data_IF_122574896786
#
_entry.id   IF_122574896786
#
_cell.length_a   1.000
_cell.length_b   1.000
_cell.length_c   1.000
_cell.angle_alpha   90.00
_cell.angle_beta   90.00
_cell.angle_gamma   90.00
#
_symmetry.space_group_name_H-M   'P 1'
#
loop_
_entity.id
_entity.type
_entity.pdbx_description
1 polymer ?
#
# COMPACT_ATOMS: atom_id res chain seq x y z
N UNK A 1 9.04 8.98 -9.13
CA UNK A 1 9.69 9.39 -8.05
C UNK A 1 9.47 7.97 -7.72
N UNK A 2 10.86 7.45 -7.02
CA UNK A 2 10.87 6.24 -6.39
C UNK A 2 10.00 5.36 -5.24
N UNK A 3 9.59 5.22 -5.07
CA UNK A 3 8.86 4.65 -3.84
C UNK A 3 9.87 3.57 -3.37
N UNK A 4 9.87 3.42 -1.76
CA UNK A 4 10.24 2.44 -0.52
C UNK A 4 9.31 2.14 0.04
N UNK A 5 9.57 0.38 0.79
CA UNK A 5 8.78 0.76 2.05
C UNK A 5 9.37 1.46 2.97
N UNK A 6 8.38 2.13 3.99
CA UNK A 6 9.32 2.66 5.35
C UNK A 6 9.29 1.81 6.39
N UNK A 7 10.30 1.66 7.08
CA UNK A 7 10.12 0.85 8.66
C UNK A 7 9.32 1.23 9.43
N UNK A 8 8.17 0.67 8.82
CA UNK A 8 6.86 1.54 10.12
C UNK A 8 6.80 1.06 11.43
N UNK A 9 7.54 -0.38 11.59
CA UNK A 9 7.79 -0.76 13.10
C UNK A 9 8.16 0.01 14.15
N UNK A 10 9.38 1.22 14.12
CA UNK A 10 9.58 2.16 14.74
C UNK A 10 9.01 3.21 14.43
N UNK A 11 7.98 3.51 14.21
CA UNK A 11 7.02 4.71 13.80
C UNK A 11 6.01 4.86 14.76
N UNK A 12 5.97 5.14 15.85
CA UNK A 12 5.09 5.03 16.49
C UNK A 12 4.04 6.63 16.73
N UNK A 13 2.99 6.12 16.28
CA UNK A 13 1.44 7.60 15.78
C UNK A 13 0.54 7.31 17.27
N UNK A 14 0.61 8.22 17.71
CA UNK A 14 -0.72 9.07 19.03
C UNK A 14 -2.20 10.00 17.86
N UNK A 15 -3.06 9.06 17.78
CA UNK A 15 -4.23 9.38 16.97
C UNK A 15 -4.97 9.83 18.61
N UNK A 16 -5.73 11.28 18.34
CA UNK A 16 -6.80 11.93 19.17
C UNK A 16 -7.88 12.51 18.38
N UNK A 17 -8.88 11.83 18.54
CA UNK A 17 -10.29 12.52 17.52
C UNK A 17 -11.36 11.88 17.94
N UNK A 18 -12.75 12.28 17.13
CA UNK A 18 -13.53 11.47 17.89
C UNK A 18 -13.98 9.99 17.18
N UNK A 19 -14.52 8.95 18.01
CA UNK A 19 -14.19 7.79 18.18
C UNK A 19 -15.75 7.65 17.43
N UNK A 20 -16.17 6.49 16.48
CA UNK A 20 -17.70 5.97 16.27
C UNK A 20 -17.15 4.96 16.07
N UNK A 21 -18.30 4.09 16.47
CA UNK A 21 -18.42 2.74 15.90
C UNK A 21 -19.47 2.61 14.58
N UNK A 22 -18.98 2.10 13.60
CA UNK A 22 -19.72 1.95 12.64
C UNK A 22 -20.38 0.29 12.67
N UNK A 23 -21.51 0.55 12.60
CA UNK A 23 -22.32 -0.90 12.76
C UNK A 23 -23.15 -1.41 11.40
N UNK A 24 -23.06 -2.53 10.90
CA UNK A 24 -23.52 -3.23 10.12
C UNK A 24 -24.71 -4.10 10.37
N UNK A 25 -25.97 -4.28 9.91
CA UNK A 25 -26.86 -4.69 9.94
C UNK A 25 -26.87 -5.70 9.19
N UNK A 26 -26.53 -7.09 8.28
CA UNK A 26 -27.14 -7.65 7.27
C UNK A 26 -28.35 -8.80 7.20
N UNK A 27 -28.99 -8.61 6.29
CA UNK A 27 -30.06 -9.22 6.10
C UNK A 27 -31.00 -9.27 4.84
N UNK A 28 -31.95 -10.20 4.61
CA UNK A 28 -32.78 -10.40 3.32
C UNK A 28 -33.79 -9.63 3.48
N UNK A 29 -34.28 -8.74 2.67
CA UNK A 29 -35.75 -8.28 2.53
C UNK A 29 -36.44 -9.00 1.69
N UNK A 30 -37.16 -10.07 2.58
CA UNK A 30 -38.40 -10.78 1.23
C UNK A 30 -39.80 -10.32 1.40
N UNK A 31 -40.18 -9.60 2.25
CA UNK A 31 -41.33 -8.80 2.40
C UNK A 31 -41.82 -7.77 2.58
N UNK A 32 -42.58 -6.72 2.33
CA UNK A 32 -42.79 -5.86 3.19
C UNK A 32 -43.70 -5.44 4.15
N UNK A 33 -43.99 -4.98 4.95
CA UNK A 33 -44.59 -4.75 5.93
C UNK A 33 -45.75 -4.68 5.93
N UNK A 34 -46.89 -4.99 6.82
CA UNK A 34 -47.99 -4.82 6.91
C UNK A 34 -48.59 -3.79 7.44
N UNK A 35 -47.63 -3.39 8.35
CA UNK A 35 -47.93 -1.83 9.03
C UNK A 35 -47.93 -0.79 8.63
N UNK A 36 -46.85 -0.68 7.31
CA UNK A 36 -46.55 0.61 6.36
C UNK A 36 -45.49 -0.02 4.98
N UNK A 37 -45.89 0.82 4.09
CA UNK A 37 -45.08 0.31 2.56
C UNK A 37 -43.37 0.54 2.96
N UNK A 38 -43.05 -0.30 3.73
CA UNK A 38 -42.08 -0.25 3.69
C UNK A 38 -41.15 -1.51 3.78
N UNK A 39 -39.83 -2.11 3.62
CA UNK A 39 -39.23 -2.95 3.56
C UNK A 39 -39.31 -4.07 5.18
N UNK A 40 -39.19 -4.99 4.98
CA UNK A 40 -38.84 -5.92 6.28
C UNK A 40 -37.72 -6.74 6.44
N UNK A 41 -36.41 -5.91 6.99
CA UNK A 41 -35.48 -6.84 6.59
C UNK A 41 -35.40 -7.51 8.41
N UNK A 42 -35.20 -8.91 7.67
CA UNK A 42 -34.41 -10.10 8.47
C UNK A 42 -33.34 -9.87 9.15
N UNK A 43 -32.54 -9.59 10.01
CA UNK A 43 -30.93 -9.13 10.67
C UNK A 43 -30.73 -10.88 10.69
N UNK A 44 -29.33 -11.13 10.08
CA UNK A 44 -28.85 -12.51 10.21
C UNK A 44 -27.44 -12.15 10.66
N UNK A 45 -26.88 -11.63 10.37
CA UNK A 45 -25.30 -10.65 10.84
C UNK A 45 -25.46 -9.42 11.22
N UNK A 46 -24.38 -9.57 12.16
CA UNK A 46 -24.29 -8.50 13.11
C UNK A 46 -22.48 -8.05 12.55
N UNK A 47 -22.06 -6.83 11.94
CA UNK A 47 -20.80 -6.67 12.23
C UNK A 47 -20.46 -4.84 12.80
N UNK A 48 -19.60 -5.24 13.32
CA UNK A 48 -19.28 -3.59 14.54
C UNK A 48 -17.85 -3.57 13.54
N UNK A 49 -17.34 -1.93 13.53
CA UNK A 49 -16.31 -1.81 12.95
C UNK A 49 -15.76 -0.31 13.29
N UNK A 50 -14.21 -0.48 13.77
CA UNK A 50 -14.27 0.94 14.66
C UNK A 50 -14.05 1.97 13.62
N UNK A 51 -14.67 3.11 13.57
CA UNK A 51 -15.06 4.54 12.87
C UNK A 51 -14.08 5.41 13.48
N UNK A 52 -14.37 6.67 12.48
CA UNK A 52 -13.57 8.16 13.22
C UNK A 52 -12.31 7.99 13.31
N UNK A 53 -11.80 8.38 14.55
CA UNK A 53 -10.75 8.45 14.82
C UNK A 53 -9.67 7.12 15.58
N UNK A 54 -10.85 5.84 15.31
CA UNK A 54 -10.45 4.83 15.26
C UNK A 54 -10.04 3.65 14.44
N UNK A 55 -10.39 4.55 13.47
CA UNK A 55 -10.14 3.66 11.55
C UNK A 55 -8.68 4.06 11.14
N UNK A 56 -8.53 5.02 11.77
CA UNK A 56 -7.46 5.90 11.23
C UNK A 56 -6.23 5.20 12.07
N UNK A 57 -6.21 4.84 13.39
CA UNK A 57 -5.55 4.32 14.59
C UNK A 57 -5.23 2.49 13.93
N UNK A 58 -6.84 2.03 13.37
CA UNK A 58 -6.51 1.04 12.86
C UNK A 58 -5.67 0.69 11.47
N UNK A 59 -5.84 1.53 10.49
CA UNK A 59 -5.52 1.57 9.53
C UNK A 59 -3.42 2.08 10.07
N UNK A 60 -3.23 2.97 11.04
CA UNK A 60 -1.75 2.88 11.22
C UNK A 60 -1.13 1.55 11.39
N UNK A 61 -2.37 0.70 12.36
CA UNK A 61 -1.56 -1.01 12.99
C UNK A 61 -1.50 -1.64 11.78
N UNK A 62 -2.63 -1.54 10.91
CA UNK A 62 -2.75 -2.84 9.96
C UNK A 62 -1.42 -2.50 8.84
N UNK A 63 -0.47 -0.83 8.86
CA UNK A 63 0.18 -0.80 8.30
C UNK A 63 1.85 -1.46 9.05
N UNK A 64 1.43 -1.50 10.32
CA UNK A 64 2.76 -2.15 11.26
C UNK A 64 3.33 -1.52 11.92
N UNK A 65 2.81 0.07 12.06
CA UNK A 65 3.45 1.19 13.10
C UNK A 65 2.48 1.03 14.65
N UNK A 66 3.17 0.95 15.44
CA UNK A 66 2.43 1.49 16.30
C UNK A 66 1.74 2.27 16.99
N UNK A 67 0.50 2.16 16.99
CA UNK A 67 -0.68 2.83 17.41
C UNK A 67 -1.22 3.12 18.74
N UNK A 68 -1.41 4.31 18.97
CA UNK A 68 -1.79 4.70 20.38
C UNK A 68 -3.42 5.52 19.83
N UNK A 69 -4.43 5.77 20.78
CA UNK A 69 -5.88 6.34 20.30
C UNK A 69 -6.06 6.97 21.44
N UNK A 70 -6.30 8.32 21.72
CA UNK A 70 -6.91 8.69 22.67
C UNK A 70 -8.05 9.63 22.19
N UNK A 71 -9.30 9.11 22.54
CA UNK A 71 -11.07 9.26 22.41
C UNK A 71 -11.82 9.61 23.53
N UNK A 72 -13.26 9.91 23.25
CA UNK A 72 -13.88 10.09 24.06
C UNK A 72 -15.41 9.04 23.93
N UNK A 73 -15.67 8.17 24.42
CA UNK A 73 -16.46 7.23 24.64
C UNK A 73 -18.26 7.42 25.65
N UNK A 74 -18.35 6.84 25.19
CA UNK A 74 -19.79 6.73 26.28
C UNK A 74 -19.42 5.37 27.34
N UNK A 75 -20.36 5.13 27.97
CA UNK A 75 -20.09 4.04 28.89
C UNK A 75 -20.58 2.78 28.50
N UNK A 76 -20.68 2.42 27.65
CA UNK A 76 -21.90 1.27 26.90
C UNK A 76 -21.17 0.02 25.96
N UNK A 77 -22.05 -0.77 25.94
CA UNK A 77 -21.51 -2.03 24.66
C UNK A 77 -20.86 -1.39 23.20
N UNK A 78 -20.94 -0.25 22.71
CA UNK A 78 -20.59 -0.13 21.38
C UNK A 78 -19.07 0.35 21.94
N UNK A 79 -18.71 1.47 23.22
CA UNK A 79 -17.36 1.62 23.54
C UNK A 79 -16.57 0.10 23.76
N UNK A 80 -17.36 -0.66 24.52
CA UNK A 80 -16.68 -1.91 24.53
C UNK A 80 -16.44 -2.81 23.42
N UNK A 81 -17.13 -3.15 22.03
CA UNK A 81 -16.66 -2.90 21.10
C UNK A 81 -16.05 -2.86 20.37
N UNK A 82 -15.89 -1.42 20.30
CA UNK A 82 -14.61 -0.39 19.88
C UNK A 82 -13.22 -0.56 21.01
N UNK A 83 -13.28 -0.98 22.02
CA UNK A 83 -12.26 -1.42 22.67
C UNK A 83 -11.50 -2.78 22.33
N UNK A 84 -12.44 -3.70 22.53
CA UNK A 84 -12.08 -4.92 21.92
C UNK A 84 -11.37 -5.36 20.62
N UNK A 85 -12.23 -4.58 19.89
CA UNK A 85 -11.51 -4.35 17.98
C UNK A 85 -9.86 -3.84 17.93
N UNK A 86 -9.74 -2.81 18.88
CA UNK A 86 -8.81 -2.19 18.97
C UNK A 86 -7.67 -2.53 19.50
N UNK A 87 -8.03 -3.25 20.48
CA UNK A 87 -6.91 -4.36 21.30
C UNK A 87 -6.60 -5.35 20.27
N UNK A 88 -7.40 -6.23 19.48
CA UNK A 88 -7.32 -7.04 18.49
C UNK A 88 -6.45 -6.52 17.65
N UNK A 89 -6.32 -5.64 17.07
CA UNK A 89 -5.48 -5.17 16.18
C UNK A 89 -4.13 -4.54 16.98
N UNK A 90 -4.11 -4.85 18.31
CA UNK A 90 -2.68 -4.07 18.54
C UNK A 90 -2.36 -2.88 18.98
N UNK A 91 -3.72 -1.78 18.41
CA UNK A 91 -3.79 -0.27 19.13
C UNK A 91 -3.97 0.07 20.46
N UNK A 92 -3.30 0.84 20.95
CA UNK A 92 -3.09 1.52 22.44
C UNK A 92 -4.47 2.35 22.93
N UNK A 93 -5.87 1.85 22.94
CA UNK A 93 -6.82 2.53 23.14
C UNK A 93 -6.65 3.17 25.05
N UNK A 94 -7.20 4.59 24.82
CA UNK A 94 -7.63 5.11 26.04
C UNK A 94 -8.55 5.98 25.69
N UNK A 95 -9.62 5.59 26.09
CA UNK A 95 -11.10 6.31 25.93
C UNK A 95 -11.33 7.06 27.51
N UNK A 96 -11.52 8.39 27.08
CA UNK A 96 -12.44 9.13 27.91
C UNK A 96 -14.26 8.75 28.07
N UNK A 97 -14.68 7.63 29.15
CA UNK A 97 -15.77 7.46 29.17
C UNK A 97 -16.56 8.49 30.29
N UNK A 98 -17.64 8.56 29.32
CA UNK A 98 -18.61 9.45 29.54
C UNK A 98 -20.59 8.73 29.94
N UNK A 99 -20.70 8.60 31.39
CA UNK A 99 -21.39 7.48 31.41
C UNK A 99 -22.90 8.35 31.04
N UNK A 100 -23.33 9.53 30.65
CA UNK A 100 -24.63 9.54 30.37
C UNK A 100 -24.61 10.20 29.23
N UNK A 101 -23.65 9.62 27.66
CA UNK A 101 -23.83 9.96 27.33
C UNK A 101 -23.33 8.90 26.20
N UNK A 102 -24.53 8.32 24.92
CA UNK A 102 -23.89 7.43 24.39
C UNK A 102 -22.75 7.24 23.37
N UNK A 103 -21.90 6.21 23.22
CA UNK A 103 -21.17 5.97 22.48
C UNK A 103 -21.46 6.09 20.80
N UNK A 104 -20.64 7.57 19.96
CA UNK A 104 -21.46 7.59 18.52
C UNK A 104 -21.79 6.26 17.66
N UNK A 105 -22.59 5.81 17.35
CA UNK A 105 -22.92 4.70 16.30
C UNK A 105 -23.46 5.27 15.06
N UNK A 106 -22.69 4.76 14.26
CA UNK A 106 -23.01 5.19 12.43
C UNK A 106 -24.07 3.43 12.26
N UNK A 107 -24.88 2.83 12.38
CA UNK A 107 -25.88 1.76 11.99
C UNK A 107 -25.81 2.16 10.64
N UNK A 108 -25.67 1.01 9.85
CA UNK A 108 -26.12 0.90 8.68
C UNK A 108 -26.78 -0.39 8.16
N UNK A 109 -28.32 -0.25 7.55
CA UNK A 109 -28.90 -1.79 7.10
C UNK A 109 -28.50 -1.97 5.66
N UNK A 110 -27.81 -3.56 5.66
CA UNK A 110 -27.42 -3.74 4.70
C UNK A 110 -28.65 -5.01 4.18
N UNK A 111 -28.94 -5.18 2.88
CA UNK A 111 -29.70 -6.13 2.03
C UNK A 111 -29.31 -6.39 0.83
N UNK A 112 -28.87 -7.74 0.41
CA UNK A 112 -28.31 -7.94 -1.22
C UNK A 112 -27.13 -7.04 -1.77
N UNK A 113 -26.09 -6.87 -0.74
CA UNK A 113 -25.01 -5.89 -1.32
C UNK A 113 -25.67 -4.29 -1.49
N UNK A 114 -26.97 -4.08 -1.20
CA UNK A 114 -27.47 -2.74 -1.10
C UNK A 114 -27.39 -1.99 0.13
N UNK A 115 -26.93 -0.73 1.07
CA UNK A 115 -27.68 0.06 1.79
C UNK A 115 -29.20 0.39 1.75
N UNK A 116 -29.88 -0.27 2.59
CA UNK A 116 -31.19 0.51 2.51
C UNK A 116 -31.53 1.61 3.33
N UNK A 117 -30.55 1.65 4.50
CA UNK A 117 -30.77 2.55 5.73
C UNK A 117 -29.44 3.16 6.41
N UNK A 118 -29.56 4.37 6.92
CA UNK A 118 -28.44 4.69 8.02
C UNK A 118 -29.07 5.03 9.09
N UNK A 119 -28.75 4.72 10.41
CA UNK A 119 -29.53 5.53 11.20
C UNK A 119 -28.08 5.89 12.30
N UNK A 120 -28.00 7.12 12.59
CA UNK A 120 -26.97 8.10 13.12
C UNK A 120 -27.65 7.73 14.82
N UNK A 121 -26.60 7.29 15.55
CA UNK A 121 -26.76 7.80 17.20
C UNK A 121 -25.59 8.44 17.15
N UNK A 122 -25.69 9.33 17.50
CA UNK A 122 -25.18 10.63 17.92
C UNK A 122 -25.40 12.13 18.93
N UNK A 123 -24.56 12.62 19.59
CA UNK A 123 -24.99 13.87 20.22
C UNK A 123 -23.41 14.18 20.22
N UNK A 124 -22.87 15.46 20.26
CA UNK A 124 -21.70 16.42 20.19
C UNK A 124 -21.02 15.83 21.94
N UNK A 125 -20.39 15.41 22.13
CA UNK A 125 -19.71 15.07 23.42
C UNK A 125 -19.52 16.35 24.58
N UNK A 126 -19.82 16.26 25.62
CA UNK A 126 -19.73 17.53 26.59
C UNK A 126 -18.71 17.47 27.22
N UNK A 127 -17.41 17.19 26.97
CA UNK A 127 -15.95 16.63 27.28
C UNK A 127 -15.39 17.73 27.99
N UNK A 128 -14.91 17.61 29.48
CA UNK A 128 -13.62 18.47 29.82
C UNK A 128 -12.28 18.58 29.25
N UNK A 129 -12.18 19.31 28.82
CA UNK A 129 -11.27 19.93 27.63
C UNK A 129 -9.89 19.41 28.23
N UNK A 130 -9.51 19.70 29.55
CA UNK A 130 -8.08 19.92 30.00
C UNK A 130 -7.70 18.21 30.27
N UNK A 131 -8.87 17.43 30.54
CA UNK A 131 -8.61 16.36 30.73
C UNK A 131 -7.98 15.25 29.86
N UNK A 132 -8.36 15.72 28.38
CA UNK A 132 -7.69 15.12 27.28
C UNK A 132 -6.14 15.38 27.01
N UNK A 133 -6.20 16.50 27.34
CA UNK A 133 -4.75 16.89 27.04
C UNK A 133 -3.83 16.55 28.59
N UNK A 134 -3.93 16.15 29.26
CA UNK A 134 -3.23 15.43 30.38
C UNK A 134 -2.65 14.10 29.89
N UNK A 135 -3.67 13.18 29.59
CA UNK A 135 -3.47 11.83 29.03
C UNK A 135 -2.64 12.21 27.73
N UNK A 136 -3.14 12.82 26.61
CA UNK A 136 -2.13 13.21 25.37
C UNK A 136 -0.51 13.89 25.60
N UNK A 137 -0.76 14.68 27.17
CA UNK A 137 1.20 15.29 27.13
C UNK A 137 1.62 14.00 28.10
N UNK A 138 0.94 12.77 28.53
CA UNK A 138 2.12 12.18 29.05
C UNK A 138 2.13 10.78 27.85
N UNK A 139 1.45 10.56 26.71
CA UNK A 139 2.04 9.94 25.16
C UNK A 139 2.80 10.75 24.57
N UNK A 140 2.81 11.75 24.92
CA UNK A 140 3.60 12.52 23.92
C UNK A 140 5.14 12.24 24.08
N UNK A 141 5.35 11.46 25.24
CA UNK A 141 6.80 11.17 25.52
C UNK A 141 6.62 10.25 24.28
N UNK A 142 7.69 9.46 23.36
CA UNK A 142 7.86 8.26 22.82
C UNK A 142 7.07 8.28 21.78
N UNK A 143 6.44 8.94 21.51
CA UNK A 143 5.56 8.91 19.69
C UNK A 143 6.53 9.82 18.70
N UNK A 144 6.06 9.71 17.41
CA UNK A 144 6.78 10.61 16.61
C UNK A 144 6.21 11.24 15.89
N UNK A 145 4.87 11.07 15.62
CA UNK A 145 3.04 11.77 14.82
C UNK A 145 2.53 12.26 15.54
N UNK A 146 1.42 13.12 15.74
CA UNK A 146 0.27 13.61 16.53
C UNK A 146 -0.67 13.15 15.18
N UNK A 147 -1.61 12.76 14.97
CA UNK A 147 -2.71 12.78 14.58
C UNK A 147 -4.28 13.60 15.24
N UNK A 148 -4.55 14.62 14.68
CA UNK A 148 -5.83 15.15 15.47
C UNK A 148 -7.08 14.82 14.17
N UNK A 149 -7.63 13.74 14.38
CA UNK A 149 -8.76 13.46 13.62
C UNK A 149 -10.41 13.55 14.23
N UNK A 150 -10.42 15.15 13.56
CA UNK A 150 -11.80 15.53 13.94
C UNK A 150 -12.94 15.59 13.08
N UNK A 151 -13.84 15.30 13.63
CA UNK A 151 -15.71 14.68 13.06
C UNK A 151 -16.59 15.97 13.42
N UNK A 152 -16.11 16.61 14.64
CA UNK A 152 -17.12 17.61 15.13
C UNK A 152 -18.06 17.00 15.97
N UNK A 153 -17.58 16.31 16.73
CA UNK A 153 -18.44 15.44 17.47
C UNK A 153 -17.69 15.58 19.12
N UNK A 154 -16.75 16.67 19.29
CA UNK A 154 -16.58 17.54 20.92
C UNK A 154 -15.84 16.36 21.32
N UNK A 155 -14.95 15.74 20.88
CA UNK A 155 -13.53 15.10 21.72
C UNK A 155 -12.32 15.80 21.46
N UNK A 156 -12.30 16.70 19.96
CA UNK A 156 -11.36 18.05 20.66
C UNK A 156 -12.15 19.07 20.30
N UNK A 157 -12.30 19.89 21.52
CA UNK A 157 -12.31 20.72 22.07
C UNK A 157 -10.92 22.12 22.14
N UNK A 158 -9.71 21.48 22.20
CA UNK A 158 -8.84 22.36 22.51
C UNK A 158 -7.58 22.06 21.35
N UNK A 159 -7.97 21.80 20.46
CA UNK A 159 -6.74 22.02 19.18
C UNK A 159 -5.45 22.31 19.07
N UNK A 160 -5.87 23.74 19.80
CA UNK A 160 -4.52 24.48 20.32
C UNK A 160 -3.57 24.29 21.16
N UNK A 161 -4.22 23.81 22.03
CA UNK A 161 -3.54 22.92 23.33
C UNK A 161 -3.01 22.22 22.66
N UNK A 162 -3.38 21.01 21.85
CA UNK A 162 -2.63 19.89 21.70
C UNK A 162 -1.65 20.01 20.34
N UNK A 163 -1.88 20.58 19.69
CA UNK A 163 -0.89 21.24 18.90
C UNK A 163 0.48 22.19 19.31
N UNK A 164 0.20 23.02 20.25
CA UNK A 164 1.06 23.53 21.06
C UNK A 164 2.06 22.99 21.55
N UNK A 165 1.66 21.62 22.40
CA UNK A 165 2.42 20.76 23.42
C UNK A 165 3.18 20.31 22.60
N UNK A 166 2.51 19.47 21.48
CA UNK A 166 3.13 19.07 20.64
C UNK A 166 4.48 19.73 19.46
N UNK A 167 4.38 20.43 19.28
CA UNK A 167 5.14 21.58 18.19
C UNK A 167 6.30 22.33 19.53
N UNK A 168 5.72 21.95 20.57
CA UNK A 168 7.13 22.61 22.05
C UNK A 168 8.31 21.34 21.72
N UNK A 169 7.57 20.10 21.49
CA UNK A 169 8.45 18.94 21.78
C UNK A 169 9.40 18.47 20.04
N UNK A 170 9.18 19.50 18.92
CA UNK A 170 9.36 19.12 17.86
C UNK A 170 8.55 18.00 17.35
N UNK A 171 7.52 17.87 17.61
CA UNK A 171 6.87 16.15 17.06
C UNK A 171 5.69 17.18 15.90
N UNK A 172 5.20 16.34 14.78
CA UNK A 172 4.80 16.99 13.77
C UNK A 172 3.23 16.23 14.43
N UNK A 173 2.55 17.51 13.62
CA UNK A 173 1.02 17.41 13.70
C UNK A 173 0.40 17.52 12.68
N UNK A 174 -0.20 15.97 12.33
CA UNK A 174 -0.98 16.20 11.30
C UNK A 174 -2.84 16.24 11.56
N UNK A 175 -3.56 17.09 11.19
CA UNK A 175 -5.14 17.47 11.14
C UNK A 175 -5.84 17.02 9.67
N UNK A 176 -6.73 16.05 9.97
CA UNK A 176 -8.38 16.12 9.56
C UNK A 176 -9.10 16.77 9.11
N UNK A 177 -9.31 17.92 8.38
CA UNK A 177 -10.05 19.19 9.17
C UNK A 177 -11.00 19.06 9.06
N UNK A 178 -12.26 19.54 9.66
CA UNK A 178 -13.80 19.75 9.64
C UNK A 178 -14.38 20.55 9.88
N UNK A 179 -16.00 21.35 9.09
CA UNK A 179 -16.13 22.15 9.47
C UNK A 179 -15.45 23.52 8.65
N UNK A 180 -16.49 24.29 8.83
CA UNK A 180 -15.93 25.57 8.38
C UNK A 180 -14.81 27.09 8.58
N UNK A 181 -14.80 26.41 9.62
CA UNK A 181 -13.22 27.08 10.42
C UNK A 181 -12.24 26.05 10.61
N UNK A 182 -11.02 26.42 9.68
CA UNK A 182 -9.67 26.11 10.04
C UNK A 182 -8.74 26.59 10.96
N UNK A 183 -9.15 27.68 11.18
CA UNK A 183 -8.26 28.70 12.39
C UNK A 183 -7.64 27.54 13.83
N UNK A 184 -8.75 26.58 13.97
CA UNK A 184 -8.23 26.10 14.91
C UNK A 184 -7.04 25.26 14.96
N UNK A 185 -7.15 24.86 13.45
CA UNK A 185 -5.68 24.01 13.21
C UNK A 185 -4.96 25.03 13.58
N UNK A 186 -4.66 26.17 13.25
CA UNK A 186 -2.96 26.89 13.26
C UNK A 186 -2.20 26.17 13.74
N UNK A 187 -0.75 26.46 13.17
CA UNK A 187 0.34 25.94 13.42
C UNK A 187 0.33 24.34 13.56
N UNK A 188 -0.29 23.90 12.63
CA UNK A 188 -0.22 21.72 12.43
C UNK A 188 0.52 21.89 11.31
N UNK A 189 1.44 21.22 11.34
CA UNK A 189 2.70 21.01 10.58
C UNK A 189 1.88 20.26 9.39
N UNK A 190 0.78 19.68 8.71
CA UNK A 190 0.12 19.61 7.90
C UNK A 190 -1.20 19.27 8.41
N UNK A 191 -2.61 19.69 7.55
CA UNK A 191 -3.31 19.58 7.06
C UNK A 191 -4.02 18.75 5.56
N UNK A 192 -5.33 18.32 6.05
CA UNK A 192 -5.58 17.16 4.65
C UNK A 192 -6.82 17.16 4.09
N UNK A 193 -7.26 18.52 3.70
CA UNK A 193 -8.77 18.78 3.24
C UNK A 193 -9.33 18.40 2.24
N UNK A 194 -10.39 17.92 1.82
CA UNK A 194 -10.58 17.25 0.70
C UNK A 194 -10.80 18.72 -0.18
N UNK A 195 -11.07 18.84 -1.65
CA UNK A 195 -11.39 20.01 -2.81
C UNK A 195 -12.72 20.73 -1.82
N UNK A 196 -13.58 19.88 -1.66
CA UNK A 196 -14.76 20.90 -1.44
C UNK A 196 -14.79 21.44 0.03
N UNK A 197 -13.87 20.98 1.09
CA UNK A 197 -13.44 21.56 2.14
C UNK A 197 -12.66 22.56 2.53
N UNK A 198 -11.52 22.73 1.34
CA UNK A 198 -10.67 23.34 0.66
C UNK A 198 -11.70 24.88 0.14
N UNK A 199 -12.23 24.57 -0.52
CA UNK A 199 -13.14 25.34 -1.22
C UNK A 199 -13.92 26.32 -0.53
N UNK A 200 -14.82 25.22 0.44
CA UNK A 200 -15.20 26.25 1.67
C UNK A 200 -14.69 27.40 2.48
N UNK A 201 -13.93 27.02 2.92
CA UNK A 201 -12.82 28.07 3.18
C UNK A 201 -12.31 29.41 2.23
N UNK A 202 -11.54 28.82 1.10
CA UNK A 202 -10.73 29.94 0.21
C UNK A 202 -12.13 30.25 -0.99
N UNK A 203 -13.15 29.84 -1.11
CA UNK A 203 -13.86 29.66 -1.70
C UNK A 203 -13.59 29.02 -3.33
N UNK A 204 -14.60 28.77 -4.19
CA UNK A 204 -14.58 28.12 -5.41
C UNK A 204 -13.00 28.20 -6.17
N UNK A 205 -12.20 27.59 -7.04
CA UNK A 205 -10.95 27.35 -7.52
C UNK A 205 -11.41 26.95 -8.86
N UNK A 206 -11.32 27.65 -9.74
CA UNK A 206 -11.26 27.90 -11.75
C UNK A 206 -10.49 27.04 -12.17
N UNK A 207 -9.37 27.33 -11.75
CA UNK A 207 -7.99 26.28 -12.23
C UNK A 207 -7.45 25.68 -11.34
N UNK A 208 -6.25 25.20 -11.50
CA UNK A 208 -4.71 24.97 -10.80
C UNK A 208 -4.25 25.86 -10.09
N UNK A 209 -3.86 27.22 -11.18
CA UNK A 209 -3.32 28.14 -10.74
C UNK A 209 -3.81 28.93 -9.30
N UNK A 210 -5.81 28.96 -9.48
CA UNK A 210 -6.60 29.04 -8.59
C UNK A 210 -5.81 28.71 -6.70
N UNK A 211 -5.93 27.29 -7.26
CA UNK A 211 -6.14 26.28 -6.01
C UNK A 211 -4.75 26.37 -5.53
N UNK A 212 -3.44 26.66 -6.03
CA UNK A 212 -1.90 26.89 -5.72
C UNK A 212 -1.94 28.11 -4.94
N UNK A 213 -2.44 29.04 -5.89
CA UNK A 213 -1.98 30.82 -4.59
C UNK A 213 -3.39 30.80 -3.98
N UNK A 214 -4.65 30.21 -3.57
CA UNK A 214 -5.79 30.33 -2.27
C UNK A 214 -4.51 29.53 -1.83
N UNK A 215 -4.29 28.56 -1.70
CA UNK A 215 -3.69 27.20 -0.64
C UNK A 215 -2.38 28.03 0.31
N UNK A 216 -1.40 28.53 -1.09
CA UNK A 216 -0.42 29.28 -0.20
C UNK A 216 -0.66 30.25 0.15
N UNK A 217 -2.19 31.25 0.27
CA UNK A 217 -2.37 31.88 1.31
C UNK A 217 -2.82 31.20 2.83
N UNK A 218 -3.55 30.91 2.44
CA UNK A 218 -4.19 29.52 3.70
C UNK A 218 -3.12 28.87 4.92
N UNK A 219 -2.38 28.58 3.99
CA UNK A 219 -1.15 28.19 4.82
C UNK A 219 -0.31 29.33 5.50
N UNK A 220 -0.37 30.27 4.84
CA UNK A 220 0.50 31.67 5.59
C UNK A 220 -0.18 31.76 6.76
N UNK A 221 -1.86 32.17 6.60
CA UNK A 221 -2.71 32.73 7.44
C UNK A 221 -2.80 32.04 8.71
N UNK A 222 -2.47 30.42 8.25
CA UNK A 222 -2.94 29.25 9.23
C UNK A 222 -1.48 28.79 10.00
N UNK A 223 -0.38 29.54 9.64
CA UNK A 223 1.41 29.05 9.94
C UNK A 223 1.27 27.44 10.05
N UNK A 224 0.99 26.77 8.62
CA UNK A 224 1.27 24.93 8.34
C UNK A 224 2.49 25.27 7.62
N UNK A 225 2.86 24.04 8.03
CA UNK A 225 3.68 23.60 7.38
C UNK A 225 3.81 22.66 5.96
N UNK A 226 2.58 21.92 5.82
CA UNK A 226 2.43 22.14 4.29
C UNK A 226 0.70 21.67 4.12
N UNK A 227 -0.02 21.94 2.96
CA UNK A 227 -1.46 21.68 3.06
C UNK A 227 -1.34 20.08 2.09
N UNK A 228 -2.26 19.58 2.22
CA UNK A 228 -2.33 18.18 1.33
C UNK A 228 -4.25 18.26 0.87
N UNK A 229 -4.51 18.57 -0.84
CA UNK A 229 -5.69 18.87 -1.11
C UNK A 229 -6.15 17.21 -1.17
N UNK A 230 -7.08 17.01 -1.06
CA UNK A 230 -7.48 15.39 -2.12
C UNK A 230 -8.36 16.10 -3.00
N UNK A 231 -8.49 15.81 -4.04
CA UNK A 231 -9.29 15.79 -4.83
C UNK A 231 -9.56 14.38 -5.40
N UNK A 232 -10.10 13.67 -5.54
CA UNK A 232 -11.27 12.41 -5.59
C UNK A 232 -10.15 11.43 -6.62
N UNK A 233 -11.18 11.61 -7.66
CA UNK A 233 -10.51 11.16 -8.96
C UNK A 233 -9.37 11.68 -9.59
N UNK A 234 -8.76 13.02 -9.02
CA UNK A 234 -7.87 14.41 -9.45
C UNK A 234 -6.88 13.55 -8.82
N UNK A 235 -6.77 12.71 -7.88
CA UNK A 235 -5.98 12.60 -6.91
C UNK A 235 -5.92 13.63 -5.94
N UNK A 236 -4.25 14.27 -5.50
CA UNK A 236 -4.17 14.67 -4.81
C UNK A 236 -2.63 16.03 -5.31
N UNK A 237 -2.91 17.03 -4.27
CA UNK A 237 -2.01 18.18 -4.29
C UNK A 237 -1.58 18.39 -3.21
N UNK A 238 -0.18 18.31 -3.01
CA UNK A 238 0.52 18.84 -2.36
C UNK A 238 1.36 20.24 -2.49
N UNK A 239 0.92 21.28 -1.35
CA UNK A 239 1.81 22.42 -1.41
C UNK A 239 2.39 22.72 0.22
N UNK A 240 4.16 23.37 -0.18
CA UNK A 240 5.04 23.70 1.06
C UNK A 240 5.43 24.79 0.58
N UNK A 241 5.73 25.68 2.22
CA UNK A 241 6.83 26.74 1.79
C UNK A 241 7.36 26.76 0.93
N UNK A 242 8.55 27.39 -0.01
CA UNK A 242 9.29 27.54 -0.41
C UNK A 242 9.85 26.49 -1.86
N UNK A 243 8.39 25.62 -2.50
CA UNK A 243 8.70 24.42 -3.30
C UNK A 243 7.33 24.53 -4.28
N UNK A 244 7.85 24.26 -5.46
CA UNK A 244 6.32 23.90 -6.07
C UNK A 244 5.55 23.57 -5.96
N UNK A 245 4.14 23.22 -6.14
CA UNK A 245 3.08 22.21 -5.87
C UNK A 245 3.58 20.86 -6.81
N UNK A 246 3.25 20.12 -5.84
CA UNK A 246 3.56 18.51 -6.66
C UNK A 246 2.25 17.97 -6.11
N UNK A 247 1.46 18.16 -7.91
CA UNK A 247 0.25 17.31 -7.76
C UNK A 247 0.95 16.04 -8.49
N UNK A 248 -0.41 15.39 -7.37
CA UNK A 248 -0.12 13.74 -7.92
C UNK A 248 -1.65 12.91 -8.95
N UNK A 249 -1.84 12.41 -9.61
CA UNK A 249 -2.78 11.55 -10.21
C UNK A 249 -3.31 10.61 -9.27
N UNK A 250 -4.66 10.47 -9.39
CA UNK A 250 -4.96 9.16 -8.81
C UNK A 250 -4.76 8.13 -9.15
N UNK A 251 -4.19 6.78 -8.26
CA UNK A 251 -3.96 5.82 -8.40
C UNK A 251 -4.28 4.58 -8.75
N UNK A 252 -6.38 4.94 -8.55
CA UNK A 252 -6.87 4.16 -8.57
C UNK A 252 -7.49 3.30 -10.14
N UNK A 253 -7.30 1.91 -10.28
CA UNK A 253 -8.03 1.31 -11.43
C UNK A 253 -9.83 1.18 -11.27
N UNK A 254 -10.07 0.73 -10.44
CA UNK A 254 -11.23 0.98 -10.34
C UNK A 254 -11.85 1.21 -8.87
N UNK A 255 -13.10 1.90 -8.69
CA UNK A 255 -13.57 2.53 -7.54
C UNK A 255 -14.66 2.02 -7.26
N UNK A 256 -15.19 1.05 -6.13
CA UNK A 256 -16.20 0.53 -5.76
C UNK A 256 -16.46 1.13 -4.22
N UNK A 257 -16.02 1.64 -3.31
CA UNK A 257 -16.50 2.43 -2.31
C UNK A 257 -15.14 3.56 -1.71
N UNK A 258 -15.84 4.59 -1.71
CA UNK A 258 -15.01 5.72 -1.16
C UNK A 258 -14.80 5.95 0.23
N UNK A 259 -15.57 4.94 0.78
CA UNK A 259 -15.42 5.25 2.26
C UNK A 259 -14.01 4.93 3.15
N UNK A 260 -13.76 5.88 4.02
CA UNK A 260 -12.65 5.89 4.53
C UNK A 260 -11.64 5.99 3.62
N UNK A 261 -11.27 6.33 2.60
CA UNK A 261 -10.05 7.07 1.72
C UNK A 261 -9.39 7.85 2.63
N UNK A 262 -10.10 8.91 2.87
CA UNK A 262 -9.52 10.45 3.75
C UNK A 262 -8.64 9.48 4.87
N UNK A 263 -9.10 8.77 5.61
CA UNK A 263 -8.56 8.13 6.47
C UNK A 263 -7.59 7.51 6.52
N UNK A 264 -7.62 6.95 5.44
CA UNK A 264 -6.15 6.16 4.82
C UNK A 264 -5.04 6.81 4.75
N UNK A 265 -5.33 8.29 4.04
CA UNK A 265 -4.66 9.00 3.34
C UNK A 265 -3.51 9.91 4.83
N UNK A 266 -4.58 10.18 5.56
CA UNK A 266 -3.72 10.31 7.14
C UNK A 266 -2.92 9.70 7.52
N UNK A 267 -3.26 8.28 7.79
CA UNK A 267 -2.95 7.05 8.46
C UNK A 267 -1.74 6.90 8.02
N UNK A 268 -1.64 7.05 6.49
CA UNK A 268 -0.68 6.72 5.56
C UNK A 268 0.66 7.03 5.89
N UNK A 269 0.56 8.69 5.76
CA UNK A 269 1.42 10.08 5.97
C UNK A 269 1.99 10.34 7.21
N UNK A 270 0.96 9.70 8.00
CA UNK A 270 1.41 9.69 9.55
C UNK A 270 2.61 8.73 9.95
N UNK A 271 2.37 7.15 9.57
CA UNK A 271 2.88 6.75 9.09
C UNK A 271 4.07 6.66 8.71
N UNK A 272 4.28 7.17 7.53
CA UNK A 272 5.69 7.13 6.76
C UNK A 272 6.20 8.63 7.64
N UNK A 273 5.45 9.69 7.72
CA UNK A 273 6.54 10.89 8.42
C UNK A 273 7.11 10.05 9.76
N UNK A 274 6.06 9.21 10.64
CA UNK A 274 7.34 8.91 11.65
C UNK A 274 7.77 7.83 11.50
N UNK A 275 8.04 7.13 9.79
CA UNK A 275 9.27 6.12 9.49
C UNK A 275 10.70 7.35 9.56
N UNK A 276 10.03 8.73 9.30
CA UNK A 276 11.01 9.25 8.72
C UNK A 276 11.10 10.00 7.05
N UNK A 277 10.21 9.21 6.64
CA UNK A 277 9.96 9.57 4.87
C UNK A 277 10.06 11.43 4.58
N UNK A 278 10.29 11.80 3.48
CA UNK A 278 10.16 13.18 3.60
C UNK A 278 8.75 13.43 2.50
N UNK A 279 8.13 14.63 2.98
CA UNK A 279 6.89 14.62 2.44
C UNK A 279 6.31 14.36 1.21
N UNK A 280 7.09 14.47 0.21
CA UNK A 280 6.36 13.91 -1.11
C UNK A 280 6.45 12.45 -1.08
N UNK A 281 7.37 11.80 -0.64
CA UNK A 281 7.45 10.58 -0.68
C UNK A 281 6.34 9.71 0.21
N UNK A 282 6.18 10.01 1.02
CA UNK A 282 4.93 9.96 2.27
C UNK A 282 3.56 10.53 1.54
N UNK A 283 3.36 11.55 0.73
CA UNK A 283 1.68 12.03 -0.11
C UNK A 283 2.02 10.58 -0.98
N UNK A 284 2.70 10.69 -1.84
CA UNK A 284 2.70 9.40 -2.81
C UNK A 284 2.48 8.15 -2.57
N UNK A 285 2.96 7.98 -1.32
CA UNK A 285 2.48 6.05 -0.29
C UNK A 285 1.24 6.84 -0.23
N UNK A 286 0.76 7.24 0.50
CA UNK A 286 -0.84 7.86 0.96
C UNK A 286 -1.76 7.93 -0.26
N UNK A 287 -1.23 8.23 -1.61
CA UNK A 287 -2.03 8.12 -3.13
C UNK A 287 -2.35 6.92 -3.19
N UNK A 288 -1.13 5.95 -3.15
CA UNK A 288 -1.63 4.88 -3.41
C UNK A 288 -2.24 3.99 -2.93
N UNK A 289 -1.67 3.75 -1.56
CA UNK A 289 -3.04 3.37 -0.51
C UNK A 289 -4.54 3.91 -0.50
N UNK A 290 -4.61 5.08 -0.85
CA UNK A 290 -5.72 5.25 -1.10
C UNK A 290 -6.25 5.01 -2.71
N UNK A 291 -6.15 4.91 -3.80
CA UNK A 291 -6.17 3.95 -4.95
C UNK A 291 -6.32 2.47 -4.58
N UNK A 292 -5.87 2.00 -3.52
CA UNK A 292 -6.09 0.51 -3.01
C UNK A 292 -7.38 0.26 -2.16
N UNK A 293 -7.48 1.28 -1.50
CA UNK A 293 -9.01 1.14 -0.62
C UNK A 293 -10.16 1.11 -1.23
N UNK A 294 -9.81 2.10 -2.10
CA UNK A 294 -11.08 2.30 -2.88
C UNK A 294 -11.48 1.38 -3.27
N UNK A 295 -10.62 0.59 -3.82
CA UNK A 295 -11.38 -0.93 -4.72
C UNK A 295 -11.90 -1.62 -3.53
N UNK A 296 -11.93 -1.77 -2.20
CA UNK A 296 -12.77 -2.29 -1.47
C UNK A 296 -13.58 -2.15 -0.60
N UNK A 297 -14.70 -2.63 -0.19
CA UNK A 297 -16.36 -2.83 0.42
C UNK A 297 -15.88 -1.73 1.76
N UNK A 298 -16.42 -0.86 2.42
CA UNK A 298 -16.17 -0.12 3.34
C UNK A 298 -15.54 0.61 3.96
N UNK A 299 -15.40 0.60 5.15
CA UNK A 299 -14.05 1.54 6.09
C UNK A 299 -12.54 0.12 5.53
N UNK A 300 -11.91 -0.18 5.04
CA UNK A 300 -11.02 -1.32 4.62
C UNK A 300 -9.77 -0.45 5.18
N UNK A 301 -8.95 -1.34 6.06
CA UNK A 301 -7.66 -1.07 5.73
C UNK A 301 -6.76 -1.21 5.19
N UNK A 302 -5.17 -0.82 4.67
CA UNK A 302 -4.61 -1.39 4.01
C UNK A 302 -3.29 -2.11 5.34
N UNK A 303 -2.76 -3.04 4.23
CA UNK A 303 -1.78 -3.72 5.51
C UNK A 303 -0.44 -3.56 4.68
N UNK A 304 0.27 -3.33 5.42
CA UNK A 304 2.07 -3.16 5.09
C UNK A 304 2.49 -4.20 3.77
N UNK A 305 2.16 -5.28 3.87
CA UNK A 305 2.22 -6.47 2.56
C UNK A 305 1.39 -5.69 1.50
N UNK A 306 0.45 -5.09 1.21
CA UNK A 306 -0.37 -4.85 0.24
C UNK A 306 0.27 -3.18 -0.28
N UNK A 307 0.42 -2.92 0.62
CA UNK A 307 1.37 -1.69 0.41
C UNK A 307 2.26 -1.63 -0.50
N UNK A 308 3.78 -3.14 0.19
CA UNK A 308 4.64 -3.20 -0.87
C UNK A 308 4.24 -3.80 -1.66
N UNK A 309 3.19 -4.80 -2.16
CA UNK A 309 3.10 -5.23 -3.39
C UNK A 309 2.86 -4.05 -4.47
N UNK A 310 2.16 -3.13 -4.10
CA UNK A 310 1.38 -2.10 -4.54
C UNK A 310 3.05 -1.49 -5.31
N UNK A 311 3.98 -0.62 -4.46
CA UNK A 311 4.74 -0.07 -4.26
C UNK A 311 6.12 -1.01 -5.86
N UNK A 312 5.95 -2.43 -5.36
CA UNK A 312 6.91 -3.14 -6.68
C UNK A 312 6.23 -3.19 -8.50
N UNK A 313 4.56 -3.40 -7.99
CA UNK A 313 3.96 -3.04 -9.27
C UNK A 313 4.50 -1.53 -9.79
N UNK A 314 4.26 -0.56 -8.80
CA UNK A 314 4.56 1.07 -9.67
C UNK A 314 5.98 0.99 -10.21
N UNK A 315 7.20 0.37 -9.71
CA UNK A 315 8.51 -0.35 -9.69
C UNK A 315 8.51 -1.27 -10.92
N UNK A 316 7.77 -1.97 -11.17
CA UNK A 316 7.49 -2.87 -12.71
C UNK A 316 8.45 -4.00 -11.83
N UNK A 317 8.20 -4.63 -10.70
CA UNK A 317 9.21 -5.49 -10.38
C UNK A 317 7.91 -6.84 -10.28
N UNK A 318 6.81 -6.24 -10.90
CA UNK A 318 6.01 -7.69 -11.41
C UNK A 318 6.87 -8.50 -12.17
N UNK A 319 7.18 -8.09 -13.37
CA UNK A 319 7.90 -9.27 -14.24
C UNK A 319 8.68 -7.76 -14.66
N UNK A 320 9.80 -8.26 -15.49
CA UNK A 320 10.98 -7.54 -15.53
C UNK A 320 12.54 -7.54 -15.58
N UNK A 321 13.10 -6.88 -15.74
CA UNK A 321 14.77 -7.60 -15.80
C UNK A 321 14.96 -6.46 -13.95
N UNK A 322 15.63 -7.34 -13.26
CA UNK A 322 15.89 -7.04 -11.93
C UNK A 322 17.67 -7.22 -11.54
N UNK A 323 18.11 -6.66 -10.86
CA UNK A 323 19.18 -6.57 -10.17
C UNK A 323 19.50 -7.73 -9.26
N UNK A 324 20.05 -8.27 -8.16
CA UNK A 324 20.20 -8.92 -7.17
C UNK A 324 19.66 -8.86 -6.11
N UNK A 325 19.76 -7.75 -5.59
CA UNK A 325 19.21 -7.30 -4.50
C UNK A 325 17.51 -7.27 -4.55
N UNK A 326 17.13 -6.40 -5.73
CA UNK A 326 15.71 -6.63 -6.35
C UNK A 326 14.81 -7.25 -6.22
N UNK A 327 15.83 -8.77 -7.15
CA UNK A 327 15.31 -10.06 -7.00
C UNK A 327 15.16 -11.25 -6.11
N UNK A 328 16.40 -10.87 -4.88
CA UNK A 328 16.31 -11.47 -3.67
C UNK A 328 14.43 -10.91 -3.04
N UNK A 329 14.16 -9.74 -3.02
CA UNK A 329 13.21 -9.11 -2.35
C UNK A 329 11.75 -9.80 -3.19
N UNK A 330 11.88 -9.59 -4.32
CA UNK A 330 10.90 -10.69 -5.19
C UNK A 330 10.41 -11.62 -4.98
N UNK A 331 11.62 -12.52 -4.98
CA UNK A 331 11.52 -14.17 -4.63
C UNK A 331 11.17 -14.27 -2.84
N UNK A 332 11.46 -13.80 -1.97
CA UNK A 332 11.11 -13.37 -0.49
C UNK A 332 9.34 -13.07 -0.17
N UNK A 333 9.29 -12.17 -1.30
CA UNK A 333 7.49 -11.84 -1.50
C UNK A 333 6.88 -13.04 -1.55
N UNK A 334 7.33 -13.57 -2.96
CA UNK A 334 6.63 -14.83 -3.94
C UNK A 334 6.53 -15.87 -2.78
N UNK A 335 7.73 -16.09 -1.99
CA UNK A 335 7.54 -17.09 -0.64
C UNK A 335 6.64 -16.90 0.03
N UNK A 336 6.90 -15.74 0.90
CA UNK A 336 5.36 -15.25 1.30
C UNK A 336 4.16 -15.80 1.36
N UNK A 337 4.04 -15.82 -0.21
CA UNK A 337 2.63 -16.22 -0.72
C UNK A 337 2.53 -17.68 -1.35
N UNK A 338 3.63 -18.37 -0.75
CA UNK A 338 3.66 -19.78 -1.19
C UNK A 338 3.64 -20.24 -2.43
N UNK A 339 4.10 -19.30 -3.36
CA UNK A 339 4.48 -19.30 -4.86
C UNK A 339 5.57 -20.02 -5.01
N UNK A 340 6.11 -20.89 -6.25
CA UNK A 340 6.83 -22.00 -6.50
C UNK A 340 7.78 -21.33 -7.34
N UNK A 341 8.97 -21.23 -7.18
CA UNK A 341 9.81 -20.83 -7.96
C UNK A 341 10.95 -21.45 -8.63
N UNK A 342 10.74 -21.08 -10.15
CA UNK A 342 11.43 -21.72 -11.03
C UNK A 342 12.51 -20.98 -11.42
N UNK A 343 13.75 -21.30 -11.98
CA UNK A 343 14.76 -20.73 -12.18
C UNK A 343 15.19 -22.02 -13.61
N UNK A 344 15.72 -20.98 -14.43
CA UNK A 344 16.52 -21.27 -15.58
C UNK A 344 17.46 -20.59 -16.08
N UNK A 345 18.51 -20.67 -16.98
CA UNK A 345 19.56 -20.20 -17.15
C UNK A 345 20.22 -20.52 -18.86
N UNK A 346 20.53 -19.16 -19.64
CA UNK A 346 21.28 -19.60 -20.88
C UNK A 346 22.07 -18.27 -21.43
N UNK A 347 22.27 -18.42 -22.86
CA UNK A 347 22.69 -17.08 -23.59
C UNK A 347 21.85 -16.19 -24.26
N UNK A 348 20.81 -17.27 -24.57
CA UNK A 348 19.41 -16.81 -24.94
C UNK A 348 19.80 -15.56 -26.60
N UNK A 349 20.69 -15.61 -27.26
CA UNK A 349 21.19 -14.68 -27.82
C UNK A 349 20.42 -14.56 -29.13
N UNK A 350 19.66 -15.41 -29.85
CA UNK A 350 18.02 -15.30 -30.78
C UNK A 350 17.62 -16.27 -30.52
N UNK A 351 16.64 -15.29 -29.90
CA UNK A 351 15.30 -16.51 -29.89
C UNK A 351 14.90 -16.92 -30.57
N UNK A 352 14.05 -17.96 -30.47
CA UNK A 352 13.27 -18.54 -31.68
C UNK A 352 12.09 -19.75 -30.96
N UNK A 353 11.28 -20.04 -31.83
CA UNK A 353 9.99 -20.89 -31.32
C UNK A 353 10.53 -21.67 -29.98
N UNK A 354 11.15 -22.38 -30.04
CA UNK A 354 12.26 -23.45 -29.31
C UNK A 354 12.34 -22.91 -28.23
N UNK A 355 12.83 -21.70 -27.90
CA UNK A 355 13.44 -20.85 -26.64
C UNK A 355 11.75 -20.50 -26.00
N UNK A 356 10.82 -19.90 -27.04
CA UNK A 356 9.49 -19.99 -25.88
C UNK A 356 8.99 -20.53 -25.52
N UNK A 357 8.48 -21.97 -26.50
CA UNK A 357 8.14 -23.33 -26.01
C UNK A 357 8.73 -23.97 -24.62
N UNK A 358 9.97 -23.42 -24.67
CA UNK A 358 10.95 -24.42 -23.15
C UNK A 358 10.75 -23.29 -22.07
N UNK A 359 10.29 -22.00 -22.28
CA UNK A 359 10.33 -20.85 -21.21
C UNK A 359 8.70 -21.64 -20.36
N UNK A 360 7.98 -21.36 -21.59
CA UNK A 360 6.74 -21.91 -21.43
C UNK A 360 6.01 -23.26 -20.50
N UNK A 361 7.46 -24.35 -20.71
CA UNK A 361 7.37 -25.70 -20.35
C UNK A 361 8.17 -25.25 -18.61
N UNK A 362 8.98 -24.53 -18.69
CA UNK A 362 9.94 -23.89 -17.55
C UNK A 362 8.80 -23.47 -16.69
N UNK A 363 7.88 -22.80 -17.16
CA UNK A 363 7.09 -21.86 -16.74
C UNK A 363 6.34 -22.69 -15.42
N UNK A 364 5.95 -24.01 -16.51
CA UNK A 364 4.58 -24.65 -15.75
C UNK A 364 4.94 -25.85 -15.06
N UNK A 365 6.75 -25.41 -14.54
CA UNK A 365 6.58 -26.43 -13.54
C UNK A 365 6.50 -25.63 -11.71
N UNK A 366 6.01 -24.28 -12.02
CA UNK A 366 6.06 -23.98 -10.84
C UNK A 366 4.95 -22.32 -11.19
N UNK A 367 5.20 -21.60 -10.41
CA UNK A 367 4.48 -19.81 -10.39
C UNK A 367 5.36 -18.67 -11.19
N UNK A 368 6.14 -18.91 -10.33
CA UNK A 368 7.46 -17.89 -11.12
C UNK A 368 8.45 -18.40 -11.71
N UNK A 369 8.72 -17.47 -13.02
CA UNK A 369 9.88 -18.04 -13.83
C UNK A 369 10.89 -16.71 -13.54
N UNK A 370 12.12 -17.70 -13.24
CA UNK A 370 13.88 -16.57 -13.21
C UNK A 370 14.58 -17.02 -14.24
N UNK A 371 14.96 -15.95 -15.30
CA UNK A 371 15.57 -16.43 -16.46
C UNK A 371 16.79 -15.67 -16.22
N UNK A 372 17.81 -16.23 -15.46
CA UNK A 372 19.30 -15.62 -15.50
C UNK A 372 20.24 -15.82 -16.70
N UNK A 373 20.72 -14.74 -17.17
CA UNK A 373 21.48 -14.64 -18.90
C UNK A 373 22.99 -14.19 -18.39
N UNK A 374 23.35 -15.28 -19.57
CA UNK A 374 25.06 -15.15 -19.24
C UNK A 374 25.35 -13.48 -19.87
N UNK A 375 26.28 -12.94 -19.68
CA UNK A 375 26.65 -11.04 -19.96
C UNK A 375 27.49 -11.52 -21.15
N UNK A 376 28.32 -10.62 -21.96
CA UNK A 376 28.39 -10.65 -23.41
C UNK A 376 30.05 -11.12 -23.56
N UNK A 377 30.39 -10.87 -21.74
CA UNK A 377 32.48 -11.67 -22.02
C UNK A 377 31.97 -12.91 -21.48
N UNK A 378 30.69 -13.51 -21.11
CA UNK A 378 30.93 -14.93 -20.62
C UNK A 378 30.48 -15.42 -21.85
N UNK A 379 29.71 -14.65 -22.93
CA UNK A 379 29.11 -15.39 -24.25
C UNK A 379 30.13 -15.66 -25.15
N UNK A 380 31.19 -14.82 -25.13
CA UNK A 380 32.35 -14.82 -25.55
C UNK A 380 33.21 -15.73 -25.45
N UNK A 381 33.17 -15.45 -24.30
CA UNK A 381 34.71 -17.36 -23.64
C UNK A 381 33.87 -18.01 -24.06
N UNK A 382 32.34 -18.36 -23.81
CA UNK A 382 31.83 -19.84 -24.05
C UNK A 382 31.45 -20.01 -25.67
N UNK A 383 31.70 -19.24 -26.41
CA UNK A 383 30.91 -19.67 -27.95
C UNK A 383 32.41 -18.80 -28.85
N UNK A 384 32.99 -18.21 -28.40
CA UNK A 384 33.95 -17.83 -29.36
C UNK A 384 34.18 -16.01 -30.06
N UNK A 385 34.96 -15.58 -30.41
CA UNK A 385 34.78 -14.44 -30.68
C UNK A 385 33.84 -14.19 -32.31
N UNK A 386 33.29 -12.79 -31.99
CA UNK A 386 31.98 -12.39 -32.81
C UNK A 386 30.69 -12.73 -31.96
N UNK A 387 30.58 -13.36 -30.26
CA UNK A 387 29.21 -13.69 -30.23
C UNK A 387 29.43 -12.64 -28.41
N UNK A 388 28.55 -12.57 -28.13
CA UNK A 388 27.16 -12.64 -28.59
C UNK A 388 26.42 -11.59 -29.40
N UNK A 389 25.91 -11.87 -30.50
CA UNK A 389 25.38 -10.93 -31.34
C UNK A 389 24.62 -9.65 -31.04
N UNK A 390 23.64 -9.81 -30.04
CA UNK A 390 22.83 -9.26 -29.06
C UNK A 390 23.81 -9.21 -28.02
N UNK A 391 23.58 -7.62 -27.48
CA UNK A 391 24.08 -7.33 -26.31
C UNK A 391 23.14 -8.08 -24.74
N UNK A 392 23.91 -8.10 -23.77
CA UNK A 392 22.94 -8.87 -22.57
C UNK A 392 21.82 -7.72 -22.29
N UNK A 393 22.20 -6.23 -22.46
CA UNK A 393 20.86 -5.53 -22.57
C UNK A 393 19.79 -5.85 -22.99
N UNK A 394 19.85 -6.40 -24.31
CA UNK A 394 18.60 -6.11 -25.48
C UNK A 394 18.09 -7.79 -25.20
N UNK A 395 19.13 -8.87 -24.87
CA UNK A 395 18.46 -10.28 -24.77
C UNK A 395 17.49 -10.26 -23.74
N UNK A 396 18.15 -9.36 -22.55
CA UNK A 396 17.33 -9.54 -20.97
C UNK A 396 15.53 -8.68 -21.59
N UNK A 397 15.84 -7.46 -22.35
CA UNK A 397 14.78 -6.63 -22.49
C UNK A 397 14.03 -7.72 -23.64
N UNK A 398 14.36 -8.81 -24.27
CA UNK A 398 13.25 -9.16 -25.46
C UNK A 398 12.62 -10.76 -24.35
N UNK A 399 13.56 -11.05 -23.50
CA UNK A 399 13.06 -12.04 -22.16
C UNK A 399 12.13 -11.37 -21.61
N UNK A 400 12.22 -10.37 -20.99
CA UNK A 400 11.42 -9.92 -20.36
C UNK A 400 10.36 -9.29 -20.79
N UNK A 401 10.02 -9.31 -22.28
CA UNK A 401 8.88 -9.15 -22.39
C UNK A 401 8.03 -10.59 -22.86
N UNK A 402 8.46 -11.35 -22.77
CA UNK A 402 7.42 -13.01 -23.04
C UNK A 402 6.43 -13.23 -21.89
N UNK A 403 5.48 -13.14 -22.48
CA UNK A 403 4.59 -13.66 -21.03
C UNK A 403 5.19 -15.05 -19.93
N UNK A 404 5.62 -16.16 -20.25
CA UNK A 404 6.24 -16.60 -19.43
C UNK A 404 7.19 -16.32 -18.61
N UNK A 405 8.21 -15.52 -18.43
CA UNK A 405 8.95 -14.79 -17.88
C UNK A 405 8.99 -13.98 -16.97
N UNK A 406 8.91 -14.02 -15.52
CA UNK A 406 8.40 -13.12 -14.41
C UNK A 406 10.02 -12.63 -14.04
N UNK A 407 10.77 -12.49 -13.86
CA UNK A 407 12.11 -12.07 -13.59
C UNK A 407 13.13 -12.47 -14.63
N UNK A 408 14.22 -11.53 -15.19
CA UNK A 408 15.58 -11.91 -15.67
C UNK A 408 16.48 -10.66 -14.80
N UNK A 409 17.76 -12.03 -15.09
CA UNK A 409 18.48 -11.17 -13.90
C UNK A 409 20.36 -11.52 -14.77
N UNK A 410 21.11 -10.76 -15.29
CA UNK A 410 22.11 -11.63 -15.73
C UNK A 410 23.14 -11.47 -15.03
N UNK A 411 24.44 -12.54 -15.15
CA UNK A 411 25.75 -13.23 -14.48
C UNK A 411 26.90 -12.83 -15.26
N UNK A 412 27.92 -12.84 -14.53
CA UNK A 412 29.20 -12.77 -15.23
C UNK A 412 29.98 -14.00 -15.29
N UNK A 413 29.84 -15.14 -14.53
CA UNK A 413 30.56 -16.22 -14.47
C UNK A 413 30.55 -17.25 -15.07
N UNK A 414 31.03 -18.20 -15.08
CA UNK A 414 30.84 -19.45 -16.11
C UNK A 414 29.88 -20.08 -16.07
N UNK A 415 29.32 -20.41 -14.78
CA UNK A 415 28.08 -21.04 -14.04
C UNK A 415 27.11 -20.19 -13.29
N UNK A 416 25.89 -20.75 -13.19
CA UNK A 416 25.21 -19.39 -12.39
C UNK A 416 24.67 -20.26 -10.32
N UNK A 417 25.91 -21.06 -10.19
CA UNK A 417 26.04 -21.32 -9.10
C UNK A 417 25.71 -20.79 -7.76
N UNK A 418 26.52 -18.82 -7.92
CA UNK A 418 26.44 -18.43 -7.01
C UNK A 418 24.66 -17.60 -6.83
N UNK A 419 24.66 -17.83 -8.25
CA UNK A 419 22.84 -17.10 -8.06
C UNK A 419 21.90 -17.98 -7.37
N UNK A 420 22.09 -19.56 -7.75
CA UNK A 420 21.43 -20.61 -7.10
C UNK A 420 21.70 -20.84 -5.73
N UNK A 421 22.33 -20.33 -4.95
CA UNK A 421 22.91 -20.42 -3.72
C UNK A 421 22.30 -19.08 -3.29
N UNK A 422 22.25 -17.91 -3.84
CA UNK A 422 21.50 -16.95 -3.51
C UNK A 422 20.20 -16.89 -3.29
N UNK A 423 19.07 -17.36 -4.86
CA UNK A 423 18.46 -17.51 -5.03
C UNK A 423 17.16 -18.41 -4.11
N UNK A 424 17.99 -19.67 -4.16
CA UNK A 424 17.67 -20.97 -3.79
C UNK A 424 16.23 -21.56 -4.34
N UNK A 425 16.08 -21.69 -5.30
CA UNK A 425 14.56 -21.74 -6.21
C UNK A 425 14.33 -23.27 -5.87
N UNK A 426 12.98 -23.33 -6.35
CA UNK A 426 12.28 -24.58 -5.65
C UNK A 426 12.26 -25.96 -6.91
N UNK A 427 12.57 -24.96 -8.28
CA UNK A 427 12.68 -26.02 -9.32
C UNK A 427 13.63 -25.37 -10.29
N UNK A 428 14.99 -25.81 -10.50
CA UNK A 428 16.21 -25.69 -11.59
C UNK A 428 15.57 -26.78 -12.85
N UNK A 429 15.31 -25.72 -13.91
CA UNK A 429 15.21 -26.39 -14.99
C UNK A 429 15.86 -26.10 -16.39
N UNK A 430 16.16 -27.19 -16.76
CA UNK A 430 17.10 -26.92 -18.41
C UNK A 430 17.15 -27.13 -19.25
N UNK A 431 16.94 -27.16 -20.18
CA UNK A 431 16.85 -27.82 -22.23
C UNK A 431 17.84 -28.78 -22.24
N UNK A 432 17.56 -29.47 -23.19
CA UNK A 432 18.49 -30.81 -23.90
C UNK A 432 18.83 -32.26 -23.40
N UNK A 433 19.43 -32.84 -23.66
CA UNK A 433 19.82 -34.27 -23.67
C UNK A 433 20.32 -34.57 -22.48
N UNK A 434 20.56 -34.26 -21.69
CA UNK A 434 21.51 -33.71 -20.32
C UNK A 434 21.10 -35.35 -19.10
N UNK A 435 21.47 -36.23 -18.68
CA UNK A 435 21.39 -36.41 -17.37
C UNK A 435 21.54 -35.53 -16.08
N UNK A 436 20.50 -35.79 -15.34
CA UNK A 436 20.04 -34.84 -14.13
C UNK A 436 21.74 -34.70 -13.10
N UNK A 437 22.45 -35.70 -13.25
CA UNK A 437 23.87 -35.50 -12.37
C UNK A 437 24.33 -34.39 -13.69
N UNK A 438 24.44 -34.30 -14.93
CA UNK A 438 25.01 -33.41 -15.98
C UNK A 438 24.54 -31.87 -15.36
N UNK A 439 23.10 -31.25 -15.12
CA UNK A 439 22.93 -30.05 -15.07
C UNK A 439 24.06 -29.22 -13.91
N UNK A 440 24.49 -28.41 -14.55
CA UNK A 440 25.23 -27.05 -13.46
C UNK A 440 24.39 -26.53 -12.36
N UNK A 441 24.74 -27.22 -11.16
CA UNK A 441 23.90 -26.98 -9.99
C UNK A 441 23.12 -27.39 -9.16
N UNK A 442 22.84 -28.98 -9.65
CA UNK A 442 21.45 -29.86 -9.44
C UNK A 442 22.17 -30.17 -8.24
N UNK A 443 23.57 -30.13 -7.98
CA UNK A 443 23.91 -30.83 -6.96
C UNK A 443 23.45 -29.96 -5.44
N UNK A 444 23.73 -28.49 -6.04
CA UNK A 444 23.15 -27.49 -4.90
C UNK A 444 21.61 -27.22 -4.76
N UNK A 445 20.41 -27.35 -5.73
CA UNK A 445 19.46 -27.25 -5.67
C UNK A 445 19.12 -28.28 -4.65
N UNK A 446 19.60 -29.88 -5.05
CA UNK A 446 19.02 -30.88 -4.49
C UNK A 446 19.15 -30.66 -2.89
N UNK A 447 20.41 -30.12 -2.39
CA UNK A 447 20.97 -30.35 -1.24
C UNK A 447 19.85 -29.48 -0.17
N UNK A 448 19.26 -28.18 -0.54
CA UNK A 448 18.22 -28.10 -0.03
C UNK A 448 16.62 -28.54 -0.07
N UNK A 449 16.33 -29.43 -0.78
CA UNK A 449 14.86 -29.92 -0.92
C UNK A 449 14.69 -29.44 -2.30
N UNK A 450 15.60 -29.10 -3.57
CA UNK A 450 14.70 -28.39 -4.90
C UNK A 450 14.55 -29.50 -5.89
N UNK A 451 14.30 -29.37 -6.88
CA UNK A 451 13.93 -30.49 -7.66
C UNK A 451 14.48 -29.55 -9.35
N UNK A 452 15.20 -30.91 -9.31
CA UNK A 452 15.71 -30.69 -11.07
C UNK A 452 15.26 -31.32 -12.54
N UNK A 453 14.81 -30.31 -13.55
CA UNK A 453 13.80 -30.94 -14.31
C UNK A 453 14.84 -30.76 -15.39
N UNK A 454 15.09 -31.79 -16.57
CA UNK A 454 15.29 -31.79 -17.62
C UNK A 454 13.76 -31.84 -18.68
N UNK A 455 14.09 -30.40 -19.91
CA UNK A 455 13.16 -30.69 -20.90
C UNK A 455 13.30 -31.22 -21.78
N UNK A 456 13.18 -31.88 -22.37
CA UNK A 456 13.64 -32.45 -23.90
C UNK A 456 13.30 -30.95 -24.77
N UNK A 457 13.81 -31.45 -26.32
CA UNK A 457 14.51 -30.59 -27.31
C UNK A 457 13.00 -30.80 -27.84
N UNK A 458 12.76 -28.97 -28.33
CA UNK A 458 11.41 -29.02 -29.08
C UNK A 458 11.91 -29.16 -30.54
N UNK A 459 11.74 -29.91 -31.43
CA UNK A 459 12.58 -29.91 -32.42
C UNK A 459 13.02 -28.71 -33.61
N UNK A 460 13.79 -28.65 -34.46
CA UNK A 460 14.41 -28.11 -35.51
C UNK A 460 14.46 -26.62 -35.10
N UNK A 461 15.28 -26.08 -34.52
CA UNK A 461 15.82 -24.75 -34.81
C UNK A 461 16.98 -24.37 -33.87
N UNK A 462 18.22 -24.13 -34.00
CA UNK A 462 19.57 -23.99 -33.51
C UNK A 462 19.38 -22.71 -34.07
N UNK A 463 20.22 -21.72 -32.82
CA UNK A 463 20.74 -20.43 -33.26
C UNK A 463 21.76 -20.30 -34.16
N UNK A 464 22.80 -21.22 -34.01
CA UNK A 464 23.62 -21.81 -35.28
C UNK A 464 23.05 -22.14 -36.79
N UNK A 465 22.44 -22.84 -36.31
CA UNK A 465 21.88 -23.14 -38.16
C UNK A 465 21.20 -21.93 -38.43
N UNK A 466 20.26 -20.95 -37.61
CA UNK A 466 19.72 -19.88 -38.19
C UNK A 466 21.01 -18.99 -39.24
N UNK A 467 21.66 -19.00 -38.09
CA UNK A 467 23.34 -18.03 -38.58
C UNK A 467 23.93 -18.68 -39.80
N UNK A 468 24.35 -19.89 -39.95
CA UNK A 468 24.57 -20.37 -40.85
C UNK A 468 23.71 -20.34 -42.11
N UNK A 469 22.43 -21.02 -42.19
CA UNK A 469 21.79 -20.41 -42.87
C UNK A 469 21.57 -19.34 -43.44
N UNK A 470 21.86 -18.10 -43.23
CA UNK A 470 21.71 -16.84 -43.20
C UNK A 470 23.09 -16.75 -43.72
N UNK A 471 24.14 -16.96 -43.69
CA UNK A 471 25.59 -17.09 -43.91
C UNK A 471 25.81 -17.84 -45.89
N UNK A 472 24.73 -19.09 -45.75
CA UNK A 472 24.90 -19.41 -47.27
C UNK A 472 23.99 -19.46 -47.87
N UNK A 473 23.11 -18.45 -47.71
CA UNK A 473 22.23 -17.85 -48.82
C UNK A 473 22.85 -16.67 -49.50
N UNK A 474 24.05 -16.28 -49.18
CA UNK A 474 24.53 -15.24 -50.73
C UNK A 474 25.17 -16.80 -51.77
#
# INVERSE_FOLDING_TARGET
MKLSMPRFDQAPVLVVGDVMLDRYWHGGTSRISPEAPVPVVKVEQIEDRPGGAANVALNIAALGAPASLVGVTGDDEAADSLANSLKGAGVRALFQRIAHQPTIVKLRVMSRHQQLLRIDFEEPFATDALALGEQVDELLEGIKVLVLSDYGKGALKNHQVLIQAARARGIPVLADPKGKDFSIYRGASLITPNLSEFETIVGGCADEHELVSKGAQLMHDLDLGALLVTRGEHGMTLLRPDHPALHLPARAREVFDVTGAGDTVISTLAAAIAAGEELPHAVALANLAAGIVVGKLGTAAISAPELRRAIQREEGSERGVLGLEQLLLAVDDARAHKEKIVFTNGCFDILHAGHVTYLEQARAQGDRLIVAVNDDASVSRLKGPGRPINSVDRRMAVLAGLGAVDWVISFAEGTPENLLREVKPDVLVKGGDYGIEQVVGADIVTAYGGTVKVLGLVENSSTTAIVEKIRKSE
#
